data_IF_910887572296
#
_entry.id   IF_910887572296
#
_cell.length_a   1.000
_cell.length_b   1.000
_cell.length_c   1.000
_cell.angle_alpha   90.00
_cell.angle_beta   90.00
_cell.angle_gamma   90.00
#
_symmetry.space_group_name_H-M   'P 1'
#
loop_
_entity.id
_entity.type
_entity.pdbx_description
1 polymer ?
#
# COMPACT_ATOMS: atom_id res chain seq x y z
N UNK A 1 -7.12 -35.35 -0.43
CA UNK A 1 -8.16 -34.32 0.85
C UNK A 1 -6.31 -33.23 1.71
N UNK A 2 -6.39 -32.23 1.04
CA UNK A 2 -5.38 -31.08 1.04
C UNK A 2 -6.11 -30.30 2.04
N UNK A 3 -5.16 -30.57 3.57
CA UNK A 3 -5.36 -29.76 4.58
C UNK A 3 -4.45 -28.51 4.29
N UNK A 4 -5.13 -27.64 3.93
CA UNK A 4 -4.73 -26.34 4.39
C UNK A 4 -5.44 -25.16 5.00
N UNK A 5 -4.69 -24.83 6.26
CA UNK A 5 -5.73 -24.25 6.89
C UNK A 5 -5.88 -22.68 6.37
N UNK A 6 -7.33 -22.53 6.17
CA UNK A 6 -7.78 -20.77 5.62
C UNK A 6 -6.64 -20.04 6.31
N UNK A 7 -6.12 -19.07 6.14
CA UNK A 7 -5.31 -18.03 6.51
C UNK A 7 -5.69 -16.78 6.62
N UNK A 8 -6.46 -16.67 7.85
CA UNK A 8 -7.31 -14.95 7.76
C UNK A 8 -6.26 -13.98 7.12
N UNK A 9 -6.52 -13.38 6.75
CA UNK A 9 -5.45 -12.17 6.63
C UNK A 9 -4.87 -11.49 7.85
N UNK A 10 -3.95 -10.82 7.80
CA UNK A 10 -3.14 -10.08 8.60
C UNK A 10 -4.11 -9.07 9.53
N UNK A 11 -4.65 -9.51 10.45
CA UNK A 11 -5.06 -8.65 11.64
C UNK A 11 -4.50 -7.05 12.08
N UNK A 12 -3.38 -7.04 12.21
CA UNK A 12 -2.78 -5.82 12.28
C UNK A 12 -1.58 -5.69 12.21
N UNK A 13 -0.82 -4.76 11.86
CA UNK A 13 0.56 -4.03 12.25
C UNK A 13 0.45 -3.00 13.00
N UNK A 14 1.11 -3.16 14.23
CA UNK A 14 1.28 -1.54 14.85
C UNK A 14 2.03 -0.86 14.47
N UNK A 15 1.81 0.31 14.94
CA UNK A 15 2.66 1.61 14.95
C UNK A 15 4.56 1.10 15.51
N UNK A 16 4.60 0.18 16.56
CA UNK A 16 5.65 0.05 17.03
C UNK A 16 6.46 -1.38 16.10
N UNK A 17 5.77 -1.40 14.62
CA UNK A 17 6.75 -2.68 14.01
C UNK A 17 5.99 -3.97 13.83
N UNK A 18 5.38 -4.49 15.12
CA UNK A 18 4.86 -5.59 15.46
C UNK A 18 3.79 -5.99 14.72
N UNK A 19 3.69 -7.06 14.82
CA UNK A 19 2.19 -7.98 14.20
C UNK A 19 0.77 -8.80 15.36
N UNK A 20 0.49 -8.29 15.40
CA UNK A 20 -0.95 -8.51 16.41
C UNK A 20 -1.51 -9.70 15.95
N UNK A 21 -2.01 -10.86 16.29
CA UNK A 21 -3.14 -11.16 16.70
C UNK A 21 -4.58 -11.05 16.92
N UNK A 22 -5.70 -11.94 16.75
CA UNK A 22 -7.09 -11.72 17.00
C UNK A 22 -7.21 -11.24 18.85
N UNK A 23 -6.21 -11.88 19.48
CA UNK A 23 -6.29 -11.41 20.72
C UNK A 23 -5.57 -10.45 21.40
N UNK A 24 -5.36 -9.19 20.23
CA UNK A 24 -4.45 -8.10 20.80
C UNK A 24 -3.20 -8.57 21.17
N UNK A 25 -2.56 -9.75 21.05
CA UNK A 25 -1.08 -9.94 21.74
C UNK A 25 -0.45 -10.12 20.19
N UNK A 26 0.89 -9.71 20.62
CA UNK A 26 1.99 -9.94 19.59
C UNK A 26 2.53 -11.25 19.24
N UNK A 27 2.34 -11.40 17.74
CA UNK A 27 2.64 -12.70 17.55
C UNK A 27 4.27 -12.39 17.50
N UNK A 28 4.74 -13.40 18.15
CA UNK A 28 6.42 -13.74 18.13
C UNK A 28 7.05 -14.50 16.87
N UNK A 29 8.00 -13.87 16.59
CA UNK A 29 8.67 -14.52 15.43
C UNK A 29 9.28 -15.48 16.19
N UNK A 30 9.34 -17.20 14.93
CA UNK A 30 9.96 -18.42 15.55
C UNK A 30 10.42 -18.51 14.25
N UNK A 31 11.25 -19.81 14.65
CA UNK A 31 11.92 -20.58 13.37
C UNK A 31 11.28 -21.95 12.73
N UNK A 32 11.19 -21.84 11.51
CA UNK A 32 10.63 -23.37 11.28
C UNK A 32 11.48 -24.36 11.49
N UNK A 33 10.73 -25.27 12.15
CA UNK A 33 11.81 -26.83 12.66
C UNK A 33 12.38 -27.60 11.86
N UNK A 34 13.15 -28.50 11.70
CA UNK A 34 13.59 -29.67 10.38
C UNK A 34 12.64 -30.60 9.77
N UNK A 35 11.47 -30.60 10.05
CA UNK A 35 10.25 -30.90 9.87
C UNK A 35 9.09 -30.59 8.73
N UNK A 36 9.41 -29.11 8.77
CA UNK A 36 8.87 -28.44 7.72
C UNK A 36 9.06 -28.55 6.21
N UNK A 37 7.92 -28.22 5.61
CA UNK A 37 8.28 -27.74 4.19
C UNK A 37 9.53 -27.04 3.94
N UNK A 38 9.88 -25.91 4.84
CA UNK A 38 10.23 -24.41 4.78
C UNK A 38 11.54 -24.28 6.63
N UNK A 39 12.28 -25.34 6.42
CA UNK A 39 13.11 -25.83 7.59
C UNK A 39 14.29 -24.05 7.72
N UNK A 40 14.10 -23.35 8.43
CA UNK A 40 15.25 -22.49 8.85
C UNK A 40 14.77 -21.35 8.56
N UNK A 41 13.01 -21.29 7.96
CA UNK A 41 12.24 -20.34 7.39
C UNK A 41 11.89 -19.50 8.81
N UNK A 42 11.54 -18.41 9.01
CA UNK A 42 10.94 -17.17 10.33
C UNK A 42 9.35 -17.03 9.66
N UNK A 43 8.55 -17.22 10.32
CA UNK A 43 7.53 -16.82 10.94
C UNK A 43 6.79 -16.77 11.94
N UNK A 44 5.72 -16.12 11.97
CA UNK A 44 4.81 -15.30 13.41
C UNK A 44 3.54 -16.41 13.67
N UNK A 45 3.50 -16.22 14.33
CA UNK A 45 2.24 -17.18 15.06
C UNK A 45 1.35 -17.04 16.37
N UNK A 46 0.26 -16.96 16.23
CA UNK A 46 -0.65 -16.68 18.00
C UNK A 46 -0.16 -17.39 18.77
N UNK A 47 0.31 -16.41 19.61
CA UNK A 47 1.02 -17.33 20.92
C UNK A 47 0.06 -18.59 21.49
N UNK A 48 -1.43 -18.20 21.54
CA UNK A 48 -2.09 -19.36 21.48
C UNK A 48 -2.89 -20.53 21.05
N UNK A 49 -2.12 -20.54 19.72
CA UNK A 49 -2.54 -21.44 18.80
C UNK A 49 -3.03 -22.82 19.38
N UNK A 50 -1.37 -23.32 20.11
CA UNK A 50 -1.22 -24.57 21.13
C UNK A 50 -2.41 -24.65 21.85
N UNK A 51 -2.93 -23.80 22.63
CA UNK A 51 -3.43 -23.96 23.74
C UNK A 51 -5.10 -24.25 23.65
N UNK A 52 -5.61 -23.19 22.48
CA UNK A 52 -6.98 -23.18 22.64
C UNK A 52 -7.94 -23.02 21.42
N UNK A 53 -7.23 -23.40 20.23
CA UNK A 53 -7.68 -23.44 18.39
C UNK A 53 -8.57 -22.32 18.28
N UNK A 54 -8.47 -21.32 19.24
CA UNK A 54 -9.86 -20.37 18.26
C UNK A 54 -8.47 -19.19 16.96
N UNK A 55 -7.40 -19.49 17.31
CA UNK A 55 -6.80 -18.35 16.83
C UNK A 55 -5.76 -19.16 15.75
N UNK A 56 -5.49 -19.00 14.98
CA UNK A 56 -5.30 -19.91 13.50
C UNK A 56 -4.82 -18.79 12.85
N UNK A 57 -4.03 -17.41 13.44
CA UNK A 57 -2.88 -16.65 12.97
C UNK A 57 -1.72 -17.28 12.53
N UNK A 58 -1.40 -17.58 11.32
CA UNK A 58 0.03 -18.02 11.01
C UNK A 58 0.29 -16.69 9.77
N UNK A 59 1.56 -16.73 9.68
CA UNK A 59 2.48 -15.86 8.59
C UNK A 59 3.60 -16.26 8.40
N UNK A 60 4.68 -16.38 6.86
CA UNK A 60 6.25 -16.07 7.24
C UNK A 60 6.81 -15.15 6.97
N UNK A 61 7.47 -14.22 7.93
CA UNK A 61 8.00 -13.34 7.35
C UNK A 61 8.26 -12.85 6.40
N UNK A 62 8.71 -13.55 5.38
CA UNK A 62 9.20 -12.73 4.17
C UNK A 62 7.46 -12.45 3.64
N UNK A 63 6.53 -12.88 3.35
CA UNK A 63 4.88 -12.94 2.82
C UNK A 63 4.85 -11.08 3.88
N UNK A 64 4.74 -11.33 5.21
CA UNK A 64 5.08 -9.93 5.67
C UNK A 64 5.85 -8.83 5.13
N UNK A 65 7.07 -9.50 4.87
CA UNK A 65 7.79 -8.38 4.26
C UNK A 65 7.61 -7.41 3.06
N UNK A 66 7.03 -8.67 2.07
CA UNK A 66 6.68 -8.26 0.60
C UNK A 66 5.47 -7.16 0.74
N UNK A 67 4.50 -7.62 1.99
CA UNK A 67 3.32 -6.68 1.74
C UNK A 67 3.58 -5.30 2.77
N UNK A 68 4.53 -5.31 3.37
CA UNK A 68 4.87 -4.23 3.79
C UNK A 68 5.79 -3.28 2.66
N UNK A 69 6.63 -4.10 2.26
CA UNK A 69 7.21 -3.30 1.04
C UNK A 69 6.18 -2.81 -0.28
N UNK A 70 5.96 -3.35 -0.48
CA UNK A 70 4.38 -3.23 -1.44
C UNK A 70 3.32 -2.32 -1.08
N UNK A 71 3.16 -1.92 0.03
CA UNK A 71 2.41 -0.86 0.77
C UNK A 71 3.32 0.78 0.88
N UNK A 72 4.54 0.49 1.07
CA UNK A 72 5.41 1.40 0.81
C UNK A 72 5.76 1.82 -0.32
N UNK A 73 5.44 0.91 -1.22
CA UNK A 73 5.58 1.31 -2.81
C UNK A 73 4.67 2.27 -3.25
N UNK A 74 2.72 1.40 -3.20
CA UNK A 74 2.02 2.25 -3.43
C UNK A 74 1.82 3.69 -2.86
N UNK A 75 2.02 4.24 -1.49
CA UNK A 75 2.35 5.37 -0.94
C UNK A 75 2.90 5.80 -1.59
N UNK A 76 3.98 5.91 -2.26
CA UNK A 76 5.18 6.33 -3.20
C UNK A 76 4.65 6.55 -4.21
N UNK A 77 4.16 5.61 -4.73
CA UNK A 77 3.26 6.07 -6.49
C UNK A 77 2.13 7.16 -6.09
N UNK A 78 1.18 6.86 -4.72
CA UNK A 78 0.20 7.99 -4.89
C UNK A 78 0.80 9.18 -4.40
N UNK A 79 2.02 9.55 -3.83
CA UNK A 79 2.50 11.24 -3.39
C UNK A 79 2.90 11.66 -4.97
N UNK A 80 3.52 10.62 -5.81
CA UNK A 80 4.15 10.70 -7.25
C UNK A 80 2.87 11.27 -8.00
N UNK A 81 1.16 10.48 -7.81
CA UNK A 81 0.34 11.02 -8.58
C UNK A 81 0.21 12.41 -8.04
N UNK A 82 0.11 12.38 -6.90
CA UNK A 82 -0.25 13.86 -6.38
C UNK A 82 0.70 15.15 -6.68
N UNK A 83 1.34 14.80 -6.51
CA UNK A 83 2.32 16.27 -7.40
C UNK A 83 2.53 16.31 -8.98
N UNK A 84 2.04 14.96 -9.64
CA UNK A 84 1.40 15.11 -11.18
C UNK A 84 0.23 16.11 -11.55
N UNK A 85 -0.37 15.87 -10.49
CA UNK A 85 -2.12 16.17 -10.19
C UNK A 85 -1.68 17.85 -10.35
N UNK A 86 -1.04 18.20 -9.35
CA UNK A 86 -0.85 19.28 -9.41
C UNK A 86 0.16 20.61 -10.22
N UNK A 87 1.27 19.77 -10.52
CA UNK A 87 2.05 20.55 -11.93
C UNK A 87 0.86 20.43 -12.95
N UNK A 88 0.26 19.32 -13.73
CA UNK A 88 -0.74 19.53 -14.44
C UNK A 88 -1.81 20.79 -14.09
N UNK A 89 -2.36 20.60 -13.10
CA UNK A 89 -3.05 22.09 -12.86
C UNK A 89 -2.56 23.67 -12.57
N UNK A 90 -1.40 23.56 -12.57
CA UNK A 90 -0.69 24.76 -13.17
C UNK A 90 -0.43 24.95 -14.54
N UNK A 91 0.00 23.86 -14.93
CA UNK A 91 0.35 23.96 -16.82
C UNK A 91 -1.15 24.52 -17.54
N UNK A 92 -2.01 23.67 -16.67
CA UNK A 92 -3.40 24.18 -17.17
C UNK A 92 -4.03 25.16 -17.13
N UNK A 93 -3.49 26.25 -15.62
CA UNK A 93 -3.63 27.88 -15.37
C UNK A 93 -2.76 28.37 -16.57
N UNK A 94 -1.68 28.29 -16.59
CA UNK A 94 -1.04 29.07 -17.08
C UNK A 94 -1.22 28.79 -18.83
N UNK A 95 -1.52 27.81 -19.33
CA UNK A 95 -2.10 27.52 -20.91
C UNK A 95 -2.78 28.49 -20.96
N UNK A 96 -4.51 28.49 -20.17
CA UNK A 96 -5.47 28.98 -19.83
C UNK A 96 -4.77 30.74 -19.89
N UNK A 97 -4.09 30.80 -19.18
CA UNK A 97 -3.77 32.73 -19.06
C UNK A 97 -2.99 33.08 -20.44
N UNK A 98 -2.49 32.14 -21.61
CA UNK A 98 -2.25 32.60 -22.85
C UNK A 98 -2.98 32.35 -24.06
N UNK A 99 -3.76 31.10 -24.21
CA UNK A 99 -4.98 31.31 -24.31
C UNK A 99 -6.39 32.97 -24.57
N UNK A 100 -6.39 33.52 -23.33
CA UNK A 100 -7.12 34.09 -23.46
C UNK A 100 -6.59 35.69 -23.95
N UNK A 101 -5.14 35.96 -24.22
CA UNK A 101 -4.91 37.24 -25.05
C UNK A 101 -4.93 36.68 -26.37
N UNK A 102 -4.77 35.61 -27.00
CA UNK A 102 -4.94 35.25 -28.58
C UNK A 102 -5.98 35.59 -29.06
N UNK A 103 -7.09 35.19 -28.33
CA UNK A 103 -9.11 35.43 -28.48
C UNK A 103 -9.20 36.97 -28.82
N UNK A 104 -8.42 37.84 -28.06
CA UNK A 104 -8.61 39.25 -27.71
C UNK A 104 -7.70 39.83 -28.99
N UNK A 105 -6.81 39.38 -29.32
CA UNK A 105 -5.70 40.05 -30.71
C UNK A 105 -6.89 39.37 -31.85
N UNK A 106 -7.29 38.85 -32.01
CA UNK A 106 -8.42 37.94 -33.20
C UNK A 106 -9.82 38.91 -33.60
N UNK A 107 -9.71 39.69 -32.34
CA UNK A 107 -11.06 40.52 -32.32
C UNK A 107 -10.90 42.22 -32.38
N UNK A 108 -9.74 42.56 -32.25
CA UNK A 108 -9.71 43.73 -33.19
C UNK A 108 -8.84 44.10 -34.25
N UNK A 109 -8.73 42.89 -35.14
CA UNK A 109 -8.19 42.54 -36.43
C UNK A 109 -9.81 42.85 -37.15
N UNK A 110 -11.29 42.98 -37.17
CA UNK A 110 -12.23 42.92 -37.56
C UNK A 110 -12.69 44.11 -37.82
N UNK A 111 -12.02 45.41 -37.16
CA UNK A 111 -13.34 46.46 -37.24
C UNK A 111 -12.66 47.85 -38.14
N UNK A 112 -11.75 47.42 -38.56
CA UNK A 112 -11.70 48.94 -39.46
C UNK A 112 -11.75 48.45 -40.96
N UNK A 113 -12.72 48.36 -41.58
CA UNK A 113 -13.69 48.35 -43.18
C UNK A 113 -14.87 49.04 -43.31
N UNK A 114 -14.37 50.36 -43.15
CA UNK A 114 -15.12 51.20 -43.95
C UNK A 114 -15.50 51.49 -45.18
#
# INVERSE_FOLDING_TARGET
>A
MSLFPSYKKILRIGIDGKLYCEHNLVAPLRVAGTCTSRPGHEFYECPYALRRGDCNVFFWKEDVDNYVLRGAEKRALEVQKEKLEEEKGLLERELASYAVPILLLSRDSCRDGY
#
